data_IF_476773923749
#
_entry.id   IF_476773923749
#
_cell.length_a   1.000
_cell.length_b   1.000
_cell.length_c   1.000
_cell.angle_alpha   90.00
_cell.angle_beta   90.00
_cell.angle_gamma   90.00
#
_symmetry.space_group_name_H-M   'P 1'
#
loop_
_entity.id
_entity.type
_entity.pdbx_description
1 polymer ?
#
# COMPACT_ATOMS: atom_id res chain seq x y z
N UNK A 1 46.30 37.92 -4.07
CA UNK A 1 45.19 36.22 -4.64
C UNK A 1 44.94 35.85 -2.83
N UNK A 2 45.38 35.94 -2.01
CA UNK A 2 44.41 35.52 -0.47
C UNK A 2 43.29 36.02 -0.07
N UNK A 3 43.08 37.99 -0.83
CA UNK A 3 42.31 38.53 0.24
C UNK A 3 41.17 38.02 -0.44
N UNK A 4 41.14 37.59 -1.94
CA UNK A 4 39.83 37.26 -2.37
C UNK A 4 39.27 36.11 -1.98
N UNK A 5 40.47 35.03 -1.43
CA UNK A 5 39.98 33.77 -1.13
C UNK A 5 39.41 33.41 0.36
N UNK A 6 39.89 34.63 1.02
CA UNK A 6 39.14 34.87 2.22
C UNK A 6 37.81 35.32 2.41
N UNK A 7 37.47 36.67 1.09
CA UNK A 7 35.90 36.98 1.17
C UNK A 7 35.17 35.71 0.70
N UNK A 8 35.69 34.91 -0.18
CA UNK A 8 34.77 33.59 -0.43
C UNK A 8 34.44 32.64 0.28
N UNK A 9 35.14 32.60 1.36
CA UNK A 9 35.66 31.72 2.45
C UNK A 9 34.25 32.33 3.35
N UNK A 10 34.66 33.38 3.76
CA UNK A 10 33.76 34.13 4.69
C UNK A 10 32.41 34.15 3.81
N UNK A 11 32.06 34.34 3.12
CA UNK A 11 30.63 34.22 2.29
C UNK A 11 30.56 32.58 2.07
N UNK A 12 30.74 31.91 1.87
CA UNK A 12 30.55 30.36 2.02
C UNK A 12 30.35 29.82 3.35
N UNK A 13 30.95 30.41 4.28
CA UNK A 13 30.59 30.15 6.01
C UNK A 13 29.52 30.92 6.48
N UNK A 14 29.21 31.91 5.98
CA UNK A 14 27.93 32.71 6.25
C UNK A 14 26.71 31.87 5.74
N UNK A 15 26.50 31.88 4.23
CA UNK A 15 25.82 30.72 4.03
C UNK A 15 25.55 29.55 4.78
N UNK A 16 27.02 28.68 5.16
CA UNK A 16 26.80 27.15 5.62
C UNK A 16 26.09 27.39 7.18
N UNK A 17 26.67 28.76 8.07
CA UNK A 17 26.29 29.06 9.13
C UNK A 17 24.64 29.45 9.09
N UNK A 18 24.38 30.10 8.14
CA UNK A 18 22.51 30.52 8.28
C UNK A 18 21.67 29.22 7.28
N UNK A 19 22.12 27.63 7.60
CA UNK A 19 20.78 27.11 7.44
C UNK A 19 19.91 27.50 9.04
N UNK A 20 18.65 27.50 8.82
CA UNK A 20 18.00 27.88 9.57
C UNK A 20 18.13 26.63 10.81
N UNK A 21 17.93 26.33 12.00
CA UNK A 21 17.88 25.50 12.38
C UNK A 21 16.50 24.65 12.05
N UNK A 22 16.60 23.64 11.78
CA UNK A 22 16.18 22.31 11.32
C UNK A 22 14.94 23.23 12.38
N UNK A 23 14.07 23.11 12.21
CA UNK A 23 12.12 22.47 12.44
C UNK A 23 12.53 21.27 12.77
N UNK A 24 12.33 20.84 13.75
CA UNK A 24 12.51 19.69 14.73
C UNK A 24 10.86 19.56 14.35
N UNK A 25 10.75 18.72 12.83
CA UNK A 25 9.04 18.30 12.39
C UNK A 25 8.73 17.26 13.74
N UNK A 26 8.04 17.84 14.72
CA UNK A 26 7.09 17.22 15.88
C UNK A 26 6.45 16.22 15.08
N UNK A 27 6.72 14.62 14.29
CA UNK A 27 6.11 13.91 14.06
C UNK A 27 4.82 13.99 15.05
N UNK A 28 3.81 13.97 14.30
CA UNK A 28 2.42 14.43 15.33
C UNK A 28 2.70 13.34 16.72
N UNK A 29 2.58 13.42 17.69
CA UNK A 29 2.58 12.68 19.09
C UNK A 29 1.38 11.38 18.37
N UNK A 30 2.58 9.85 18.37
CA UNK A 30 1.39 9.00 17.98
C UNK A 30 -0.11 9.18 19.07
N UNK A 31 -0.65 8.52 18.25
CA UNK A 31 -2.33 8.37 18.74
C UNK A 31 -2.01 7.53 20.48
N UNK A 32 -2.31 8.39 21.50
CA UNK A 32 -2.60 7.53 22.47
C UNK A 32 -3.90 6.47 22.74
N UNK A 33 -3.40 5.26 22.85
CA UNK A 33 -4.59 4.25 23.23
C UNK A 33 -4.27 3.35 24.16
N UNK A 34 -4.96 3.41 25.70
CA UNK A 34 -4.94 2.72 26.33
C UNK A 34 -5.25 0.92 26.79
N UNK A 35 -5.36 0.64 25.23
CA UNK A 35 -5.82 -0.77 25.23
C UNK A 35 -4.19 -1.45 25.09
N UNK A 36 -4.13 -2.59 25.68
CA UNK A 36 -2.93 -3.39 25.62
C UNK A 36 -2.86 -4.12 24.14
N UNK A 37 -3.92 -4.24 23.81
CA UNK A 37 -4.44 -4.89 22.18
C UNK A 37 -3.89 -4.12 20.60
N UNK A 38 -3.73 -2.65 21.12
CA UNK A 38 -2.99 -1.73 20.11
C UNK A 38 -1.85 -1.80 19.95
N UNK A 39 -1.48 -1.77 18.82
CA UNK A 39 -0.04 -1.87 18.21
C UNK A 39 0.40 -0.52 17.48
N UNK A 40 -0.62 0.12 16.21
CA UNK A 40 0.24 1.53 16.20
C UNK A 40 -1.32 2.02 15.16
N UNK A 41 -0.67 2.72 14.68
CA UNK A 41 -1.77 3.29 12.85
C UNK A 41 -0.85 3.83 12.40
N UNK A 42 -1.23 3.59 10.46
CA UNK A 42 -0.51 3.73 9.34
C UNK A 42 -1.10 5.03 8.81
N UNK A 43 -1.14 5.58 7.77
CA UNK A 43 -1.88 6.66 6.58
C UNK A 43 -2.98 5.34 5.90
N UNK A 44 -3.93 6.24 5.61
CA UNK A 44 -5.15 5.66 5.00
C UNK A 44 -6.11 4.71 6.62
N UNK A 45 -6.21 5.76 7.46
CA UNK A 45 -7.28 5.28 8.24
C UNK A 45 -6.87 3.76 9.29
N UNK A 46 -5.73 3.09 8.81
CA UNK A 46 -5.33 2.03 8.84
C UNK A 46 -5.25 1.73 10.58
N UNK A 47 -5.73 0.78 11.37
CA UNK A 47 -5.41 0.48 12.63
C UNK A 47 -4.84 -0.86 12.61
N UNK A 48 -3.80 -1.33 13.66
CA UNK A 48 -2.92 -2.72 13.70
C UNK A 48 -3.47 -2.76 14.98
N UNK A 49 -3.68 -3.73 15.16
CA UNK A 49 -4.34 -4.61 16.91
C UNK A 49 -3.61 -5.76 16.69
N UNK A 50 -3.46 -6.66 18.17
CA UNK A 50 -2.86 -7.69 19.07
C UNK A 50 -3.74 -8.10 19.95
N UNK A 51 -4.34 -9.39 19.27
CA UNK A 51 -4.91 -10.28 20.63
C UNK A 51 -3.81 -11.79 20.92
N UNK A 52 -3.49 -11.57 22.07
CA UNK A 52 -2.62 -12.57 22.99
C UNK A 52 -2.77 -13.54 22.69
N UNK A 53 -4.46 -14.15 23.50
CA UNK A 53 -5.06 -14.60 23.71
C UNK A 53 -6.80 -14.77 23.04
N UNK A 54 -6.41 -15.15 21.89
CA UNK A 54 -8.07 -15.42 21.78
C UNK A 54 -9.34 -16.12 22.04
N UNK A 55 -10.32 -15.55 21.95
CA UNK A 55 -11.15 -16.43 23.23
C UNK A 55 -12.03 -17.41 21.87
N UNK A 56 -12.30 -18.83 22.43
CA UNK A 56 -12.44 -19.78 22.00
C UNK A 56 -14.01 -19.67 21.08
N UNK A 57 -14.48 -19.12 21.42
CA UNK A 57 -15.91 -18.63 20.98
C UNK A 57 -15.77 -18.25 19.49
N UNK A 58 -14.62 -16.87 20.03
CA UNK A 58 -14.42 -16.57 19.01
C UNK A 58 -13.24 -17.06 17.38
N UNK A 59 -12.51 -18.15 17.90
CA UNK A 59 -12.35 -18.84 17.37
C UNK A 59 -12.91 -19.66 16.82
N UNK A 60 -14.23 -20.55 17.28
CA UNK A 60 -14.89 -21.31 16.37
C UNK A 60 -15.67 -20.21 15.46
N UNK A 61 -16.34 -18.83 15.63
CA UNK A 61 -17.48 -18.09 14.97
C UNK A 61 -16.47 -17.64 13.68
N UNK A 62 -14.80 -17.51 13.96
CA UNK A 62 -13.92 -17.21 12.81
C UNK A 62 -13.33 -18.30 12.09
N UNK A 63 -13.72 -19.52 12.22
CA UNK A 63 -13.04 -21.04 11.52
C UNK A 63 -11.74 -20.67 11.98
N UNK A 64 -10.60 -19.80 12.46
CA UNK A 64 -9.61 -19.80 12.96
C UNK A 64 -9.01 -21.45 13.57
N UNK A 65 -8.07 -21.99 13.25
CA UNK A 65 -7.22 -23.09 13.77
C UNK A 65 -6.96 -22.85 15.22
N UNK A 66 -7.41 -24.28 15.91
CA UNK A 66 -7.21 -23.12 17.32
C UNK A 66 -5.10 -23.58 18.18
N UNK A 67 -4.57 -24.04 16.86
CA UNK A 67 -3.35 -23.52 17.13
C UNK A 67 -2.83 -22.21 17.08
N UNK A 68 -3.50 -21.13 16.75
CA UNK A 68 -3.09 -19.98 16.27
C UNK A 68 -3.76 -19.28 17.70
N UNK A 69 -3.11 -19.98 18.46
CA UNK A 69 -3.65 -18.86 19.92
C UNK A 69 -3.32 -17.12 19.89
N UNK A 70 -2.38 -16.53 19.24
CA UNK A 70 -2.75 -15.26 19.29
C UNK A 70 -2.55 -14.96 17.50
N UNK A 71 -3.69 -13.85 17.41
CA UNK A 71 -3.78 -13.08 16.41
C UNK A 71 -3.23 -11.64 16.26
N UNK A 72 -2.85 -11.46 15.06
CA UNK A 72 -2.57 -9.44 14.70
C UNK A 72 -3.50 -9.24 13.78
N UNK A 73 -4.28 -7.72 13.64
CA UNK A 73 -5.11 -7.45 12.66
C UNK A 73 -4.77 -5.93 12.29
N UNK A 74 -4.80 -5.95 11.20
CA UNK A 74 -4.54 -5.03 10.35
C UNK A 74 -5.97 -4.88 9.43
N UNK A 75 -6.92 -3.44 10.02
CA UNK A 75 -7.75 -2.63 8.94
C UNK A 75 -7.76 -1.29 8.77
N UNK A 76 -8.59 -1.02 7.94
CA UNK A 76 -8.79 0.35 7.76
C UNK A 76 -10.48 0.45 6.89
N UNK A 77 -10.48 1.64 6.52
CA UNK A 77 -11.83 2.01 5.74
C UNK A 77 -11.35 2.13 3.89
N UNK A 78 -10.07 2.54 4.11
CA UNK A 78 -9.83 3.23 2.76
C UNK A 78 -9.13 2.74 2.23
N UNK A 79 -8.29 2.26 1.04
CA UNK A 79 -7.04 1.66 0.64
C UNK A 79 -6.86 0.28 0.16
N UNK A 80 -7.20 -0.86 0.85
CA UNK A 80 -7.17 -1.96 0.78
C UNK A 80 -5.54 -2.89 -0.14
N UNK A 81 -5.33 -1.95 -1.36
CA UNK A 81 -3.83 -2.58 -1.96
C UNK A 81 -2.99 -2.64 -1.40
N UNK A 82 -2.44 -1.02 -0.67
CA UNK A 82 -0.79 -0.81 0.08
C UNK A 82 -1.33 -1.45 1.42
N UNK A 83 -2.12 -1.81 2.13
CA UNK A 83 -2.69 -2.54 3.33
C UNK A 83 -2.19 -4.34 2.94
N UNK A 84 -2.74 -4.77 2.09
CA UNK A 84 -2.24 -5.95 1.42
C UNK A 84 -1.07 -5.89 0.91
N UNK A 85 -0.33 -5.43 0.19
CA UNK A 85 0.98 -5.75 0.22
C UNK A 85 1.69 -5.51 1.33
N UNK A 86 1.91 -4.07 1.95
CA UNK A 86 2.21 -4.09 3.59
C UNK A 86 1.95 -5.71 4.07
N UNK A 87 1.21 -6.12 4.27
CA UNK A 87 0.52 -7.49 4.48
C UNK A 87 1.35 -8.69 4.22
N UNK A 88 1.51 -8.61 2.96
CA UNK A 88 2.18 -9.73 2.57
C UNK A 88 4.22 -9.70 2.73
N UNK A 89 4.36 -8.45 2.74
CA UNK A 89 6.17 -8.12 3.37
C UNK A 89 5.99 -8.48 5.21
N UNK A 90 4.59 -8.41 5.70
CA UNK A 90 4.53 -8.94 7.29
C UNK A 90 4.93 -10.75 7.40
N UNK A 91 4.13 -11.37 6.72
CA UNK A 91 4.23 -12.56 6.32
C UNK A 91 5.64 -12.97 6.24
N UNK A 92 6.22 -12.51 5.26
CA UNK A 92 7.76 -12.89 4.89
C UNK A 92 8.77 -12.50 5.81
N UNK A 93 8.35 -11.40 6.83
CA UNK A 93 9.47 -10.98 7.38
C UNK A 93 9.25 -11.53 8.77
N UNK A 94 8.14 -12.78 9.26
CA UNK A 94 7.73 -12.98 10.73
C UNK A 94 7.21 -14.45 10.31
N UNK A 95 6.98 -15.18 11.38
CA UNK A 95 7.08 -17.12 11.72
C UNK A 95 4.91 -16.50 11.72
N UNK A 96 4.34 -15.98 10.91
CA UNK A 96 2.77 -16.07 11.05
C UNK A 96 2.01 -16.39 9.75
N UNK A 97 0.68 -17.01 9.78
CA UNK A 97 0.00 -17.22 8.12
C UNK A 97 -0.60 -16.25 8.21
N UNK A 98 -1.69 -15.91 6.83
CA UNK A 98 -2.42 -15.37 6.60
C UNK A 98 -3.43 -15.66 6.89
N UNK A 99 -4.31 -15.49 7.69
CA UNK A 99 -5.78 -16.29 8.23
C UNK A 99 -6.98 -15.74 7.33
N UNK A 100 -7.04 -14.80 7.32
CA UNK A 100 -8.17 -13.77 6.78
C UNK A 100 -7.58 -12.78 5.78
N UNK A 101 -8.14 -12.64 4.43
CA UNK A 101 -8.25 -11.23 3.99
C UNK A 101 -9.24 -10.74 3.21
N UNK A 102 -9.94 -10.17 3.47
CA UNK A 102 -11.31 -9.45 2.92
C UNK A 102 -11.08 -8.16 2.90
N UNK A 103 -11.76 -7.29 1.35
CA UNK A 103 -11.78 -6.05 1.16
C UNK A 103 -13.62 -5.59 1.18
N UNK A 104 -13.84 -5.55 2.46
CA UNK A 104 -14.91 -4.60 2.41
C UNK A 104 -15.18 -3.71 1.76
N UNK A 105 -16.34 -2.92 0.95
CA UNK A 105 -16.63 -1.79 0.67
C UNK A 105 -16.90 -0.95 1.48
N UNK A 106 -16.47 0.45 1.64
CA UNK A 106 -16.76 1.29 2.47
C UNK A 106 -17.75 2.30 1.98
N UNK A 107 -18.94 2.74 2.52
CA UNK A 107 -19.80 3.61 1.62
C UNK A 107 -19.79 5.09 2.17
N UNK A 108 -18.88 5.11 2.77
CA UNK A 108 -18.15 6.72 3.17
C UNK A 108 -16.80 6.98 2.43
N UNK A 109 -16.70 8.21 1.50
CA UNK A 109 -15.51 8.46 0.41
C UNK A 109 -15.45 7.33 -0.97
N UNK A 110 -17.02 7.74 -1.24
CA UNK A 110 -16.77 7.26 -2.73
C UNK A 110 -16.30 5.82 -2.87
N UNK A 111 -15.64 5.38 -4.28
CA UNK A 111 -15.19 4.26 -4.33
C UNK A 111 -14.22 3.41 -3.82
N UNK A 112 -13.64 3.56 -2.61
CA UNK A 112 -12.91 2.86 -1.44
C UNK A 112 -13.31 1.62 -1.26
N UNK A 113 -12.37 0.75 -1.07
CA UNK A 113 -12.44 -0.57 -0.36
C UNK A 113 -11.59 -0.39 0.90
N UNK A 114 -11.97 -0.98 2.02
CA UNK A 114 -11.19 -1.09 2.94
C UNK A 114 -10.27 -2.55 3.22
N UNK A 115 -10.30 -2.88 4.06
CA UNK A 115 -9.15 -3.73 4.20
C UNK A 115 -9.56 -4.92 6.00
N UNK A 116 -9.81 -5.91 6.22
CA UNK A 116 -9.52 -6.95 7.20
C UNK A 116 -8.30 -7.69 6.86
N UNK A 117 -7.24 -8.17 7.61
CA UNK A 117 -6.74 -8.86 7.81
C UNK A 117 -5.79 -9.41 8.92
N UNK A 118 -5.98 -10.76 8.50
CA UNK A 118 -5.94 -11.24 10.19
C UNK A 118 -4.51 -12.15 10.26
N UNK A 119 -3.46 -11.88 10.64
CA UNK A 119 -2.32 -12.77 10.80
C UNK A 119 -2.60 -13.83 12.36
N UNK A 120 -2.46 -15.24 12.23
CA UNK A 120 -2.43 -16.11 13.08
C UNK A 120 -0.41 -16.60 13.47
N UNK A 121 -0.55 -16.63 14.45
CA UNK A 121 0.40 -16.91 15.38
C UNK A 121 0.63 -17.92 16.44
N UNK A 122 1.33 -18.75 16.94
CA UNK A 122 1.14 -19.57 17.89
C UNK A 122 1.86 -18.67 19.08
N UNK A 123 3.00 -17.76 18.74
CA UNK A 123 3.20 -16.68 19.57
C UNK A 123 2.73 -15.17 19.44
N UNK A 124 2.32 -14.77 21.01
CA UNK A 124 1.95 -13.32 20.65
C UNK A 124 3.46 -12.21 19.95
N UNK A 125 4.55 -12.65 20.46
CA UNK A 125 5.44 -11.43 19.48
C UNK A 125 5.41 -11.79 18.25
N UNK A 126 5.45 -12.98 17.70
CA UNK A 126 5.11 -13.55 15.88
C UNK A 126 3.94 -12.32 15.57
N UNK A 127 3.08 -12.28 16.28
CA UNK A 127 1.30 -11.79 15.66
C UNK A 127 1.49 -10.11 15.92
N UNK A 128 2.47 -9.61 16.66
CA UNK A 128 2.67 -8.49 17.24
C UNK A 128 3.54 -7.63 16.35
N UNK A 129 4.79 -8.54 15.83
CA UNK A 129 5.79 -8.45 15.19
C UNK A 129 5.29 -8.36 13.23
N UNK A 130 4.44 -9.07 12.73
CA UNK A 130 3.64 -8.83 11.55
C UNK A 130 2.82 -7.58 11.41
N UNK A 131 2.19 -7.09 12.57
CA UNK A 131 1.38 -5.71 12.96
C UNK A 131 2.35 -4.73 12.60
N UNK A 132 3.50 -4.77 13.46
CA UNK A 132 4.43 -3.65 12.79
C UNK A 132 5.17 -3.91 11.84
N UNK A 133 4.93 -4.75 11.00
CA UNK A 133 6.13 -4.51 10.03
C UNK A 133 4.66 -3.77 8.87
N UNK A 134 3.64 -4.69 8.93
CA UNK A 134 2.35 -4.39 8.05
C UNK A 134 2.21 -2.82 8.18
N UNK A 135 2.11 -2.39 9.71
CA UNK A 135 2.06 -0.25 9.69
C UNK A 135 3.13 0.43 9.19
N UNK A 136 4.31 -0.27 9.13
CA UNK A 136 5.49 0.54 8.81
C UNK A 136 6.05 0.46 7.21
N UNK A 137 5.19 -0.67 6.07
CA UNK A 137 5.44 -0.78 5.55
C UNK A 137 4.11 -0.06 4.29
N UNK A 138 2.84 0.05 5.04
CA UNK A 138 1.58 0.18 4.30
C UNK A 138 1.89 2.19 3.66
N UNK A 139 2.55 3.16 4.59
CA UNK A 139 3.40 4.26 4.04
C UNK A 139 4.11 3.99 2.47
N UNK A 140 4.68 2.88 2.46
CA UNK A 140 5.60 2.64 1.09
C UNK A 140 4.74 2.41 0.11
N UNK A 141 4.18 1.13 0.36
CA UNK A 141 2.72 0.96 -0.70
C UNK A 141 1.99 1.88 -1.04
N UNK A 142 1.78 3.23 0.26
CA UNK A 142 0.75 4.62 -0.60
C UNK A 142 1.77 5.76 -1.61
N UNK A 143 2.99 4.56 -1.16
CA UNK A 143 3.79 5.88 -2.31
C UNK A 143 3.73 6.18 -3.96
N UNK A 144 2.88 4.93 -4.51
CA UNK A 144 2.36 4.94 -6.09
C UNK A 144 0.74 5.55 -6.34
N UNK A 145 0.13 6.19 -4.95
CA UNK A 145 -1.24 6.58 -5.29
C UNK A 145 -1.16 8.22 -4.89
N UNK A 146 -2.16 8.39 -6.40
CA UNK A 146 -2.60 9.37 -6.44
C UNK A 146 -3.92 9.47 -7.20
N UNK A 147 -4.10 10.79 -6.63
CA UNK A 147 -5.73 11.37 -7.28
C UNK A 147 -5.76 13.14 -7.20
N UNK A 148 -6.62 13.38 -7.40
CA UNK A 148 -7.73 14.54 -7.71
C UNK A 148 -8.99 14.22 -7.33
N UNK A 149 -9.62 15.76 -7.62
CA UNK A 149 -11.48 15.48 -7.69
C UNK A 149 -12.10 14.78 -8.95
N UNK A 150 -11.71 14.40 -9.77
CA UNK A 150 -11.53 13.88 -10.98
C UNK A 150 -12.10 12.23 -10.44
N UNK A 151 -10.83 11.63 -10.02
CA UNK A 151 -10.35 10.16 -9.69
C UNK A 151 -9.45 9.76 -8.89
N UNK A 152 -8.79 8.85 -9.41
CA UNK A 152 -7.74 8.01 -8.21
C UNK A 152 -6.85 6.94 -9.31
N UNK A 153 -5.60 6.80 -9.04
CA UNK A 153 -4.63 5.89 -9.89
C UNK A 153 -3.66 5.47 -8.62
N UNK A 154 -4.15 4.02 -8.60
CA UNK A 154 -2.70 3.14 -7.67
C UNK A 154 -2.43 2.34 -8.37
N UNK A 155 -1.38 2.31 -8.17
CA UNK A 155 0.13 0.97 -8.01
C UNK A 155 0.45 0.74 -7.46
N UNK A 156 0.25 -0.69 -7.03
CA UNK A 156 0.98 -1.50 -6.10
C UNK A 156 2.48 -2.54 -7.32
N UNK A 157 3.89 -2.30 -6.24
CA UNK A 157 4.60 -3.61 -6.84
C UNK A 157 5.14 -4.75 -5.61
N UNK A 158 5.15 -5.51 -6.09
CA UNK A 158 6.22 -6.52 -5.16
C UNK A 158 7.18 -7.55 -6.25
N UNK A 159 8.53 -7.53 -5.33
CA UNK A 159 9.33 -8.28 -6.59
C UNK A 159 8.89 -9.80 -6.23
N UNK A 160 8.51 -10.14 -5.28
CA UNK A 160 8.33 -11.28 -4.74
C UNK A 160 6.65 -11.17 -4.21
N UNK A 161 5.84 -12.04 -4.57
CA UNK A 161 4.47 -12.14 -4.06
C UNK A 161 4.88 -13.62 -2.81
N UNK A 162 4.18 -13.29 -1.80
CA UNK A 162 3.81 -14.23 -0.78
C UNK A 162 2.57 -14.82 -0.75
N UNK A 163 2.24 -15.94 0.70
CA UNK A 163 1.35 -16.20 0.92
C UNK A 163 -0.31 -15.07 0.88
N UNK A 164 -0.49 -13.81 1.17
CA UNK A 164 -1.18 -12.79 1.03
C UNK A 164 -1.43 -12.47 -0.11
N UNK A 165 -0.59 -12.42 -0.81
CA UNK A 165 -1.38 -12.18 -2.63
C UNK A 165 -1.73 -13.09 -3.01
N UNK A 166 -1.22 -14.72 -2.93
CA UNK A 166 -1.89 -15.87 -3.38
C UNK A 166 -3.17 -16.00 -2.77
N UNK A 167 -3.41 -15.79 -1.55
CA UNK A 167 -4.53 -16.13 -1.16
C UNK A 167 -5.63 -15.09 -1.61
N UNK A 168 -5.49 -13.69 -1.59
CA UNK A 168 -6.23 -13.36 -1.92
C UNK A 168 -6.59 -12.67 -3.35
N UNK A 169 -5.69 -12.94 -4.87
CA UNK A 169 -5.71 -12.79 -5.57
C UNK A 169 -5.05 -13.71 -6.81
N UNK A 170 -4.66 -14.90 -5.97
CA UNK A 170 -4.46 -16.13 -6.44
C UNK A 170 -2.65 -15.64 -7.41
N UNK A 171 -2.16 -14.72 -7.02
CA UNK A 171 -0.55 -14.68 -7.43
C UNK A 171 -0.07 -15.34 -7.24
N UNK A 172 0.84 -16.13 -8.33
CA UNK A 172 1.98 -17.06 -8.43
C UNK A 172 2.92 -17.10 -7.12
N UNK A 173 3.20 -17.52 -6.21
CA UNK A 173 4.11 -17.47 -5.19
C UNK A 173 5.26 -17.28 -5.79
N UNK A 174 6.66 -16.30 -5.05
CA UNK A 174 8.21 -16.23 -5.55
C UNK A 174 7.80 -15.15 -7.00
N UNK A 175 6.99 -15.22 -7.78
CA UNK A 175 7.09 -14.17 -8.71
C UNK A 175 6.80 -12.47 -8.63
N UNK A 176 7.48 -12.00 -9.30
CA UNK A 176 6.91 -10.59 -8.81
C UNK A 176 5.46 -9.89 -9.77
N UNK A 177 4.83 -9.34 -8.35
CA UNK A 177 3.28 -9.05 -9.24
C UNK A 177 3.08 -7.67 -8.91
N UNK A 178 2.28 -6.85 -9.72
CA UNK A 178 1.59 -6.03 -9.89
C UNK A 178 0.08 -5.71 -9.90
N UNK A 179 -0.13 -4.71 -9.74
CA UNK A 179 -1.52 -4.04 -9.35
C UNK A 179 -1.83 -2.74 -10.61
N UNK A 180 -2.48 -2.58 -10.82
CA UNK A 180 -3.12 -1.17 -11.04
C UNK A 180 -4.55 -0.84 -10.80
N UNK A 181 -4.80 0.09 -9.96
CA UNK A 181 -6.25 0.31 -9.80
C UNK A 181 -7.04 2.03 -9.89
N UNK A 182 -7.83 1.62 -11.19
CA UNK A 182 -7.92 3.41 -11.83
C UNK A 182 -9.90 3.32 -11.58
N UNK A 183 -9.93 4.78 -11.17
CA UNK A 183 -11.27 5.33 -11.54
C UNK A 183 -11.18 6.98 -12.05
N UNK A 184 -11.58 7.15 -13.35
CA UNK A 184 -12.45 6.14 -14.14
C UNK A 184 -12.24 5.39 -14.91
N UNK A 185 -13.10 4.58 -14.48
CA UNK A 185 -12.79 2.66 -15.15
C UNK A 185 -12.13 2.81 -16.57
N UNK A 186 -12.48 3.73 -17.21
CA UNK A 186 -11.61 3.73 -18.67
C UNK A 186 -10.37 4.33 -18.83
N UNK A 187 -9.77 5.07 -17.60
CA UNK A 187 -8.50 4.93 -17.50
C UNK A 187 -7.59 3.71 -17.17
N UNK A 188 -8.03 3.03 -16.60
CA UNK A 188 -7.93 1.80 -16.05
C UNK A 188 -7.74 0.69 -17.19
N UNK A 189 -8.31 0.56 -18.21
CA UNK A 189 -8.28 -0.13 -18.89
C UNK A 189 -7.10 0.25 -20.10
N UNK A 190 -6.96 1.79 -20.49
CA UNK A 190 -6.03 2.13 -20.88
C UNK A 190 -4.46 1.95 -20.58
N UNK A 191 -4.34 2.37 -18.89
CA UNK A 191 -3.13 1.74 -18.26
C UNK A 191 -2.67 0.51 -18.49
N UNK A 192 -4.08 -0.26 -18.43
CA UNK A 192 -3.90 -1.91 -18.64
C UNK A 192 -3.18 -2.32 -19.52
N UNK A 193 -3.89 -1.75 -20.93
CA UNK A 193 -3.45 -2.11 -21.84
C UNK A 193 -1.54 -1.25 -22.68
N UNK A 194 -1.53 -0.40 -21.88
CA UNK A 194 0.14 0.21 -21.83
C UNK A 194 0.82 -0.66 -21.40
N UNK A 195 0.57 -1.33 -20.13
CA UNK A 195 1.28 -1.83 -19.21
C UNK A 195 1.63 -3.28 -20.22
N UNK A 196 0.78 -3.61 -20.50
CA UNK A 196 0.96 -5.21 -21.41
C UNK A 196 1.62 -5.20 -22.17
N UNK A 197 1.66 -3.71 -23.23
CA UNK A 197 2.59 -3.81 -24.35
C UNK A 197 3.68 -2.97 -24.16
N UNK A 198 4.02 -2.42 -22.85
CA UNK A 198 5.24 -2.08 -22.58
C UNK A 198 6.64 -3.29 -21.99
N UNK A 199 5.75 -4.02 -21.46
CA UNK A 199 6.54 -5.27 -20.73
C UNK A 199 6.36 -6.67 -20.89
N UNK A 200 6.79 -7.47 -20.95
CA UNK A 200 6.40 -8.87 -20.89
C UNK A 200 5.86 -9.35 -19.63
N UNK A 201 4.63 -9.66 -19.18
CA UNK A 201 3.82 -9.65 -18.26
C UNK A 201 2.48 -10.53 -18.49
N UNK A 202 2.05 -11.80 -17.60
CA UNK A 202 0.93 -12.17 -17.62
C UNK A 202 0.36 -11.87 -17.07
N UNK A 203 -0.86 -11.39 -17.58
CA UNK A 203 -2.80 -10.91 -16.67
C UNK A 203 -2.96 -11.88 -16.05
N UNK A 204 -3.62 -11.87 -15.18
CA UNK A 204 -3.90 -12.60 -13.76
C UNK A 204 -5.64 -12.82 -13.69
N UNK A 205 -5.87 -11.27 -14.05
CA UNK A 205 -7.12 -10.87 -13.90
C UNK A 205 -7.65 -9.07 -14.41
N UNK A 206 -8.58 -9.14 -15.21
CA UNK A 206 -9.28 -7.75 -14.78
C UNK A 206 -10.59 -7.36 -14.22
N UNK A 207 -10.71 -7.02 -13.02
CA UNK A 207 -11.83 -6.86 -12.43
C UNK A 207 -12.31 -5.42 -12.75
N UNK A 208 -13.42 -5.41 -13.51
CA UNK A 208 -14.43 -4.01 -13.89
C UNK A 208 -15.76 -3.97 -13.01
N UNK A 209 -16.35 -2.75 -13.09
CA UNK A 209 -17.78 -2.76 -12.18
C UNK A 209 -18.66 -3.77 -12.53
N UNK A 210 -18.89 -4.09 -14.14
CA UNK A 210 -19.68 -5.01 -14.39
C UNK A 210 -19.82 -6.06 -14.09
N UNK A 211 -18.09 -6.60 -14.15
CA UNK A 211 -17.99 -8.23 -13.53
C UNK A 211 -17.74 -8.66 -11.72
N UNK A 212 -18.53 -7.88 -11.26
CA UNK A 212 -18.90 -7.73 -9.62
C UNK A 212 -17.18 -7.71 -9.06
N UNK A 213 -16.14 -7.51 -9.72
CA UNK A 213 -15.12 -7.27 -9.02
C UNK A 213 -14.41 -6.18 -8.34
N UNK A 214 -15.34 -5.17 -8.97
CA UNK A 214 -15.11 -3.98 -8.22
C UNK A 214 -16.25 -3.46 -7.25
N UNK A 215 -17.26 -4.03 -7.22
CA UNK A 215 -18.87 -3.83 -6.20
C UNK A 215 -19.35 -2.50 -6.38
N UNK A 216 -19.52 -2.17 -7.28
CA UNK A 216 -20.12 -0.75 -7.83
C UNK A 216 -19.32 0.27 -7.62
N UNK A 217 -18.13 -0.11 -7.66
CA UNK A 217 -17.57 1.35 -7.86
C UNK A 217 -17.06 1.58 -9.11
N UNK A 218 -17.07 2.61 -9.36
CA UNK A 218 -16.60 3.40 -11.21
C UNK A 218 -14.97 3.07 -11.15
N UNK A 219 -14.52 1.88 -10.98
CA UNK A 219 -12.86 1.54 -11.04
C UNK A 219 -12.44 0.07 -11.48
N UNK A 220 -11.92 0.02 -12.21
CA UNK A 220 -10.78 -1.20 -13.03
C UNK A 220 -9.43 -1.60 -12.48
N UNK A 221 -9.61 -2.85 -11.95
CA UNK A 221 -8.45 -3.33 -11.18
C UNK A 221 -7.90 -4.68 -12.16
N UNK A 222 -6.39 -4.08 -12.63
CA UNK A 222 -5.82 -5.06 -13.19
C UNK A 222 -4.79 -5.88 -12.44
N UNK A 223 -4.58 -7.25 -12.39
CA UNK A 223 -3.19 -7.68 -11.64
C UNK A 223 -2.89 -8.54 -12.81
N UNK A 224 -1.41 -8.65 -12.75
CA UNK A 224 -0.22 -8.91 -13.68
C UNK A 224 0.86 -9.56 -12.94
N UNK A 225 1.64 -10.34 -13.29
CA UNK A 225 2.54 -10.95 -12.51
C UNK A 225 3.57 -11.00 -13.83
N UNK A 226 5.03 -11.36 -13.56
CA UNK A 226 6.08 -11.67 -14.50
C UNK A 226 7.72 -11.81 -13.64
N UNK A 227 8.57 -11.38 -14.66
CA UNK A 227 9.90 -11.07 -13.85
C UNK A 227 10.08 -9.93 -13.21
N UNK A 228 10.26 -9.38 -11.90
CA UNK A 228 10.62 -8.26 -11.49
C UNK A 228 10.75 -6.68 -12.40
N UNK A 229 11.50 -7.11 -12.99
CA UNK A 229 11.81 -5.95 -14.15
C UNK A 229 10.94 -5.63 -14.72
N UNK A 230 9.90 -6.75 -15.89
CA UNK A 230 9.11 -6.67 -16.67
C UNK A 230 7.54 -6.33 -15.66
N UNK A 231 7.62 -6.46 -14.31
CA UNK A 231 6.73 -6.04 -14.02
C UNK A 231 6.48 -4.52 -13.52
N UNK A 232 7.93 -4.46 -12.80
CA UNK A 232 7.87 -2.46 -12.76
C UNK A 232 7.75 -1.62 -14.37
N UNK A 233 8.27 -2.32 -15.24
CA UNK A 233 8.21 -1.26 -16.42
C UNK A 233 7.07 -1.58 -17.22
N UNK A 234 6.02 -2.22 -16.89
CA UNK A 234 5.04 -2.11 -16.78
C UNK A 234 3.68 -1.55 -15.80
N UNK A 235 3.87 -1.30 -14.43
CA UNK A 235 3.74 -0.01 -13.89
C UNK A 235 4.12 1.24 -14.10
N UNK A 236 5.39 1.43 -14.61
CA UNK A 236 5.77 2.76 -14.87
C UNK A 236 5.08 2.99 -16.68
N UNK A 237 5.09 2.47 -17.15
CA UNK A 237 4.31 2.85 -18.80
C UNK A 237 2.70 3.07 -18.08
N UNK A 238 2.19 2.13 -17.12
CA UNK A 238 0.66 2.07 -16.81
C UNK A 238 0.77 3.82 -16.37
N UNK A 239 1.34 3.85 -15.20
CA UNK A 239 1.63 5.74 -14.48
C UNK A 239 1.46 6.60 -15.33
N UNK A 240 2.39 6.49 -16.32
CA UNK A 240 2.56 7.77 -17.06
C UNK A 240 1.52 8.24 -17.89
N UNK A 241 1.07 6.88 -18.35
CA UNK A 241 -0.96 6.84 -19.06
C UNK A 241 -1.87 7.67 -18.16
N UNK A 242 -1.21 7.03 -17.13
CA UNK A 242 -2.90 6.96 -16.42
C UNK A 242 -2.76 8.64 -15.91
N UNK A 243 -1.55 9.14 -15.26
CA UNK A 243 -1.54 10.42 -14.60
C UNK A 243 -1.65 11.80 -16.05
N UNK A 244 -1.56 11.25 -16.75
CA UNK A 244 -1.62 11.83 -18.20
C UNK A 244 -3.08 12.35 -18.59
N UNK A 245 -4.17 10.96 -18.36
CA UNK A 245 -4.91 10.87 -18.61
C UNK A 245 -6.02 11.61 -17.51
N UNK A 246 -5.87 11.10 -16.12
CA UNK A 246 -6.21 11.71 -15.40
C UNK A 246 -6.06 13.30 -15.08
N UNK A 247 -5.32 13.85 -15.40
CA UNK A 247 -4.95 15.68 -15.60
C UNK A 247 -5.36 15.83 -16.77
N UNK A 248 -6.15 15.15 -17.58
CA UNK A 248 -6.67 16.01 -18.61
C UNK A 248 -8.42 16.29 -18.21
N UNK A 249 -8.89 15.64 -17.13
CA UNK A 249 -10.01 15.68 -16.37
C UNK A 249 -10.12 16.81 -15.68
N UNK A 250 -9.08 17.23 -14.79
CA UNK A 250 -9.22 18.02 -14.07
C UNK A 250 -7.40 19.35 -14.08
N UNK A 251 -7.27 19.84 -14.89
CA UNK A 251 -6.02 20.26 -15.14
C UNK A 251 -5.82 21.13 -14.44
N UNK A 252 -6.23 21.98 -13.56
CA UNK A 252 -6.27 22.37 -12.06
C UNK A 252 -5.46 21.94 -11.02
N UNK A 253 -5.79 20.72 -10.35
CA UNK A 253 -5.34 19.95 -9.49
C UNK A 253 -4.44 19.17 -10.15
N UNK A 254 -2.60 19.64 -9.06
CA UNK A 254 -1.87 18.83 -8.89
C UNK A 254 -2.10 17.49 -8.57
N UNK A 255 -1.81 16.70 -9.23
CA UNK A 255 -1.64 15.03 -9.13
C UNK A 255 -0.40 14.49 -8.30
N UNK A 256 -0.29 14.68 -6.89
CA UNK A 256 0.61 14.08 -6.08
C UNK A 256 0.77 12.67 -5.55
N UNK A 257 1.72 12.31 -5.34
CA UNK A 257 1.64 11.05 -4.56
C UNK A 257 1.27 11.36 -3.05
N UNK A 258 0.80 10.28 -2.29
CA UNK A 258 -0.08 10.31 -1.25
C UNK A 258 1.64 10.19 0.05
N UNK A 259 2.53 9.32 -0.82
CA UNK A 259 3.87 9.24 0.18
C UNK A 259 4.78 9.68 -0.89
N UNK A 260 5.99 9.02 -0.91
CA UNK A 260 7.51 8.95 -2.08
C UNK A 260 7.20 7.62 -2.76
N UNK A 261 6.97 7.90 -3.78
CA UNK A 261 6.76 7.17 -5.10
C UNK A 261 8.15 6.08 -4.60
N UNK A 262 7.59 4.55 -4.73
CA UNK A 262 8.74 3.40 -4.94
C UNK A 262 8.78 2.69 -6.14
N UNK A 263 7.40 3.11 -7.11
CA UNK A 263 8.00 2.28 -8.19
C UNK A 263 8.68 3.12 -9.05
N UNK A 264 10.26 2.91 -8.96
CA UNK A 264 11.58 3.86 -10.03
C UNK A 264 12.41 2.30 -10.95
#
# INVERSE_FOLDING_TARGET
MDELVSKVMDEVMKKIGASAPAEECCAPAAPQCNLTEFVGTAIGHTIGLVIANLDHQVHDALKIDPKYRAIGIISDRTGAGPQIFAADEAVKATNTECLIVECPRDTEGGGGHGCLIVFGAEDVSDARRAVEVALRETPVHFGDVYGNSAGHLEFQYTARASHVLNKVWAAPLGKAMGIISCAPAGIGILAADAAVKAANVEVLSVATPGNGGTSYSNEVNTFFYGDSGAVKQALIAAREVGLQALKTLEPSEELKSSTTPYII
#
